data_IF_240540974459
#
_entry.id   IF_240540974459
#
_cell.length_a   1.000
_cell.length_b   1.000
_cell.length_c   1.000
_cell.angle_alpha   90.00
_cell.angle_beta   90.00
_cell.angle_gamma   90.00
#
_symmetry.space_group_name_H-M   'P 1'
#
loop_
_entity.id
_entity.type
_entity.pdbx_description
1 polymer ?
#
# COMPACT_ATOMS: atom_id res chain seq x y z
N UNK A 1 -10.01 -12.18 15.66
CA UNK A 1 -10.85 -11.05 14.68
C UNK A 1 -11.10 -11.60 13.62
N UNK A 2 -12.55 -11.27 13.06
CA UNK A 2 -13.13 -11.87 11.79
C UNK A 2 -12.92 -10.66 10.88
N UNK A 3 -13.61 -10.89 9.44
CA UNK A 3 -12.45 -9.44 8.49
C UNK A 3 -13.66 -8.35 8.66
N UNK A 4 -14.71 -8.58 9.18
CA UNK A 4 -15.37 -7.21 9.02
C UNK A 4 -14.97 -6.33 10.28
N UNK A 5 -14.58 -6.91 11.24
CA UNK A 5 -13.82 -6.10 12.53
C UNK A 5 -12.42 -5.37 12.22
N UNK A 6 -11.78 -6.48 11.31
CA UNK A 6 -10.37 -6.26 10.41
C UNK A 6 -10.87 -4.67 9.81
N UNK A 7 -11.60 -5.06 8.70
CA UNK A 7 -11.88 -3.80 7.98
C UNK A 7 -12.35 -2.30 8.34
N UNK A 8 -13.23 -2.74 9.47
CA UNK A 8 -13.71 -1.48 10.43
C UNK A 8 -12.75 -1.09 11.46
N UNK A 9 -11.80 -1.82 11.63
CA UNK A 9 -10.47 -1.47 12.26
C UNK A 9 -9.36 -0.26 11.79
N UNK A 10 -9.69 -1.00 10.74
CA UNK A 10 -8.15 -0.59 9.94
C UNK A 10 -8.38 1.47 9.40
N UNK A 11 -7.57 2.05 9.74
CA UNK A 11 -7.46 3.49 9.38
C UNK A 11 -6.48 3.85 8.91
N UNK A 12 -6.22 5.09 8.32
CA UNK A 12 -5.15 5.58 7.45
C UNK A 12 -4.32 6.60 8.79
N UNK A 13 -3.53 5.72 9.23
CA UNK A 13 -2.13 6.08 10.58
C UNK A 13 -1.72 7.31 9.81
N UNK A 14 -1.03 8.48 10.73
CA UNK A 14 -0.18 9.48 9.97
C UNK A 14 0.56 10.09 11.70
N UNK A 15 0.68 9.50 12.46
CA UNK A 15 1.50 9.76 13.26
C UNK A 15 2.11 8.49 13.67
N UNK A 16 3.36 7.82 14.05
CA UNK A 16 4.11 6.31 14.44
C UNK A 16 5.00 6.48 15.73
N UNK A 17 4.77 5.68 16.29
CA UNK A 17 5.60 5.64 17.37
C UNK A 17 7.14 5.44 16.78
N UNK A 18 8.16 5.68 17.45
CA UNK A 18 9.59 5.46 17.19
C UNK A 18 10.03 3.71 17.56
N UNK A 19 9.33 2.97 17.19
CA UNK A 19 9.55 1.39 17.26
C UNK A 19 9.81 0.84 16.49
N UNK A 20 10.88 0.32 16.20
CA UNK A 20 11.03 -0.21 15.23
C UNK A 20 10.04 -1.56 14.87
N UNK A 21 9.85 -1.90 13.79
CA UNK A 21 8.53 -2.90 13.09
C UNK A 21 9.78 -4.19 13.15
N UNK A 22 9.12 -5.36 13.69
CA UNK A 22 9.41 -6.78 13.92
C UNK A 22 10.01 -6.88 12.41
N UNK A 23 10.98 -7.76 12.42
CA UNK A 23 11.21 -8.82 11.08
C UNK A 23 10.25 -9.82 10.89
N UNK A 24 9.89 -10.45 11.78
CA UNK A 24 8.95 -11.43 11.76
C UNK A 24 7.43 -10.83 11.11
N UNK A 25 7.05 -9.80 11.66
CA UNK A 25 5.80 -9.04 11.21
C UNK A 25 5.61 -8.70 9.94
N UNK A 26 6.84 -8.02 9.82
CA UNK A 26 7.32 -7.72 8.45
C UNK A 26 6.93 -8.96 6.99
N UNK A 27 7.46 -9.91 7.58
CA UNK A 27 7.77 -11.06 6.80
C UNK A 27 5.74 -11.72 6.65
N UNK A 28 5.49 -11.37 7.77
CA UNK A 28 3.88 -12.05 7.48
C UNK A 28 3.08 -10.39 6.73
N UNK A 29 3.49 -9.75 6.76
CA UNK A 29 2.69 -8.52 5.64
C UNK A 29 2.89 -8.31 4.47
N UNK A 30 4.52 -8.74 4.04
CA UNK A 30 5.23 -9.37 2.65
C UNK A 30 4.40 -10.63 2.52
N UNK A 31 4.02 -11.67 3.13
CA UNK A 31 3.40 -12.57 2.62
C UNK A 31 1.93 -12.55 2.21
N UNK A 32 1.59 -11.92 2.71
CA UNK A 32 -0.15 -11.31 2.28
C UNK A 32 -0.15 -10.50 1.25
N UNK A 33 1.10 -9.92 1.26
CA UNK A 33 1.36 -9.41 -0.38
C UNK A 33 1.08 -10.39 -1.65
N UNK A 34 2.24 -11.63 -1.37
CA UNK A 34 2.59 -12.86 -2.16
C UNK A 34 0.96 -13.66 -2.44
N UNK A 35 0.36 -13.61 -1.50
CA UNK A 35 -0.83 -14.45 -1.20
C UNK A 35 -2.10 -13.95 -2.67
N UNK A 36 -1.85 -12.71 -2.44
CA UNK A 36 -2.55 -11.51 -3.42
C UNK A 36 -3.12 -12.00 -4.53
N UNK A 37 -4.11 -12.48 -5.00
CA UNK A 37 -4.68 -12.80 -6.74
C UNK A 37 -4.38 -11.77 -7.37
N UNK A 38 -3.85 -12.32 -8.41
CA UNK A 38 -3.50 -10.99 -10.13
C UNK A 38 -4.12 -11.36 -10.86
N UNK A 39 -4.66 -10.68 -12.17
CA UNK A 39 -5.10 -11.20 -13.74
C UNK A 39 -4.39 -12.39 -13.85
N UNK A 40 -5.20 -13.60 -14.47
CA UNK A 40 -4.70 -14.44 -15.09
C UNK A 40 -3.56 -15.12 -14.38
N UNK A 41 -3.14 -14.46 -12.72
CA UNK A 41 -2.04 -15.07 -12.26
C UNK A 41 -0.52 -15.09 -12.48
N UNK A 42 -0.53 -13.87 -13.24
CA UNK A 42 1.08 -13.37 -13.69
C UNK A 42 1.96 -12.70 -12.79
N UNK A 43 1.27 -11.91 -11.75
CA UNK A 43 1.99 -11.72 -10.98
C UNK A 43 3.38 -10.58 -11.26
N UNK A 44 2.28 -9.18 -11.84
CA UNK A 44 3.29 -8.42 -12.44
C UNK A 44 3.89 -7.00 -11.17
N UNK A 45 3.64 -7.85 -10.34
CA UNK A 45 3.77 -6.70 -8.77
C UNK A 45 4.88 -6.47 -7.97
N UNK A 46 5.96 -6.00 -7.92
CA UNK A 46 7.22 -5.73 -7.16
C UNK A 46 6.72 -5.02 -5.65
N UNK A 47 7.37 -4.98 -4.49
CA UNK A 47 7.30 -3.88 -3.35
C UNK A 47 8.63 -3.88 -3.05
N UNK A 48 9.02 -2.38 -2.88
CA UNK A 48 10.12 -2.27 -2.26
C UNK A 48 9.97 -1.32 -1.18
N UNK A 49 10.86 -2.25 -0.17
CA UNK A 49 10.70 -2.13 1.20
C UNK A 49 11.86 -0.87 1.43
N UNK A 50 11.78 0.20 2.31
CA UNK A 50 12.42 1.06 2.76
C UNK A 50 12.72 1.13 4.00
N UNK A 51 13.63 1.26 4.82
CA UNK A 51 13.86 1.75 6.00
C UNK A 51 13.88 3.16 6.58
N UNK A 52 13.39 4.02 6.64
CA UNK A 52 12.91 5.56 6.55
C UNK A 52 14.24 6.43 6.98
N UNK A 53 14.86 5.32 8.14
CA UNK A 53 16.35 6.23 8.97
C UNK A 53 17.82 6.63 7.89
N UNK A 54 17.93 8.03 8.58
CA UNK A 54 18.93 8.48 7.14
C UNK A 54 18.34 8.67 5.92
N UNK A 55 17.05 8.27 5.62
CA UNK A 55 16.83 8.32 4.06
C UNK A 55 15.15 9.47 3.89
N UNK A 56 15.62 10.24 5.24
CA UNK A 56 14.45 11.27 5.02
C UNK A 56 14.23 12.06 4.03
N UNK A 57 15.37 12.73 3.90
CA UNK A 57 15.51 13.84 2.73
C UNK A 57 15.32 13.58 1.37
N UNK A 58 15.19 12.11 0.91
CA UNK A 58 15.56 11.88 -0.39
C UNK A 58 13.65 11.48 -0.50
N UNK A 59 13.41 11.06 1.03
CA UNK A 59 12.11 10.26 0.73
C UNK A 59 10.88 11.60 0.83
N UNK A 60 11.40 12.67 1.21
CA UNK A 60 10.46 14.10 1.00
C UNK A 60 10.50 14.39 -0.54
N UNK A 61 11.46 14.05 -1.16
CA UNK A 61 11.16 14.66 -2.50
C UNK A 61 10.25 13.65 -3.55
N UNK A 62 9.75 12.65 -3.17
CA UNK A 62 8.91 11.56 -3.11
C UNK A 62 7.55 12.29 -2.70
N UNK A 63 7.16 12.24 -1.35
CA UNK A 63 5.76 12.95 -0.37
C UNK A 63 6.58 13.71 0.55
N UNK A 64 6.27 15.29 0.31
CA UNK A 64 6.92 15.76 1.55
C UNK A 64 5.53 16.27 2.83
N UNK A 65 6.09 14.96 3.69
CA UNK A 65 4.84 14.82 4.86
C UNK A 65 5.76 14.71 5.53
N UNK A 66 5.92 14.97 7.04
CA UNK A 66 6.51 14.39 8.12
C UNK A 66 5.90 13.11 8.86
N UNK A 67 4.80 12.92 8.61
CA UNK A 67 4.29 11.67 9.16
C UNK A 67 4.53 10.76 8.21
N UNK A 68 5.21 10.78 6.82
CA UNK A 68 5.50 9.89 5.89
C UNK A 68 6.86 9.35 6.36
N UNK A 69 7.94 10.35 6.36
CA UNK A 69 9.26 10.22 6.75
C UNK A 69 9.76 9.97 8.13
N UNK A 70 8.81 9.80 9.21
CA UNK A 70 8.48 9.80 10.53
C UNK A 70 8.20 8.57 10.30
N UNK A 71 7.46 7.76 9.93
CA UNK A 71 7.42 5.96 9.88
C UNK A 71 8.52 5.00 9.71
N UNK A 72 9.03 4.36 10.62
CA UNK A 72 9.90 3.51 10.34
C UNK A 72 10.20 2.69 9.31
N UNK A 73 9.17 2.44 8.33
CA UNK A 73 9.21 2.03 6.99
C UNK A 73 8.15 2.77 5.93
N UNK A 74 8.51 2.46 4.63
CA UNK A 74 7.74 2.66 3.61
C UNK A 74 7.78 1.80 2.75
N UNK A 75 6.48 1.94 2.02
CA UNK A 75 6.80 0.54 1.36
C UNK A 75 6.41 0.79 -0.42
N UNK A 76 6.82 1.20 -1.50
CA UNK A 76 6.14 1.30 -2.65
C UNK A 76 6.02 0.14 -3.22
N UNK A 77 4.42 0.09 -3.70
CA UNK A 77 4.25 -1.15 -4.60
C UNK A 77 4.01 -0.79 -6.34
N UNK A 78 5.24 -1.28 -6.88
CA UNK A 78 5.51 -1.36 -8.25
C UNK A 78 5.08 -2.31 -8.94
N UNK A 79 4.34 -1.83 -10.31
CA UNK A 79 3.83 -2.56 -11.39
C UNK A 79 4.85 -3.12 -12.68
N UNK A 80 5.26 -4.18 -13.32
CA UNK A 80 5.62 -4.33 -14.32
C UNK A 80 4.91 -4.75 -15.39
N UNK A 81 4.99 -3.50 -16.27
CA UNK A 81 3.65 -3.07 -17.14
C UNK A 81 4.13 -4.34 -18.55
N UNK A 82 4.63 -4.71 -18.60
CA UNK A 82 5.31 -6.12 -19.65
C UNK A 82 4.52 -7.11 -19.34
N UNK A 83 4.93 -7.70 -17.93
CA UNK A 83 4.53 -8.68 -17.12
C UNK A 83 2.80 -8.71 -17.25
N UNK A 84 2.13 -7.85 -17.04
CA UNK A 84 0.67 -7.45 -16.58
C UNK A 84 -0.29 -8.40 -17.80
N UNK A 85 -1.19 -8.26 -17.29
CA UNK A 85 -2.30 -9.04 -18.32
C UNK A 85 -3.27 -8.34 -18.46
N UNK A 86 -3.38 -8.21 -20.37
CA UNK A 86 -3.40 -7.10 -20.89
C UNK A 86 -5.31 -7.85 -21.63
N UNK A 87 -6.43 -6.74 -20.94
CA UNK A 87 -7.27 -7.34 -21.62
C UNK A 87 -7.99 -6.42 -22.31
N UNK A 88 -9.33 -7.58 -23.05
CA UNK A 88 -9.83 -7.14 -24.11
C UNK A 88 -9.98 -5.22 -24.06
N UNK A 89 -9.45 -4.63 -24.72
CA UNK A 89 -9.54 -3.14 -25.55
C UNK A 89 -8.45 -2.60 -24.96
N UNK A 90 -7.14 -3.94 -24.99
CA UNK A 90 -5.66 -3.15 -24.29
C UNK A 90 -6.02 -2.29 -22.68
N UNK A 91 -6.38 -3.12 -21.70
CA UNK A 91 -6.19 -2.66 -20.35
C UNK A 91 -5.51 -2.98 -19.91
N UNK A 92 -4.28 -2.60 -19.63
CA UNK A 92 -3.32 -3.38 -18.46
C UNK A 92 -3.86 -3.34 -17.14
N UNK A 93 -3.55 -4.63 -16.90
CA UNK A 93 -4.27 -4.91 -15.24
C UNK A 93 -3.26 -4.16 -13.82
N UNK A 94 -2.05 -4.09 -14.30
CA UNK A 94 -0.68 -4.31 -13.74
C UNK A 94 -1.19 -3.02 -12.01
N UNK A 95 -2.14 -1.79 -12.75
CA UNK A 95 -2.13 -1.06 -11.55
C UNK A 95 -3.55 -1.70 -10.16
N UNK A 96 -4.56 -2.68 -11.29
CA UNK A 96 -5.71 -3.37 -10.41
C UNK A 96 -4.56 -4.51 -9.37
N UNK A 97 -3.32 -5.00 -9.56
CA UNK A 97 -2.70 -6.43 -9.30
C UNK A 97 -1.84 -5.45 -7.76
N UNK A 98 -1.09 -4.17 -8.33
CA UNK A 98 -0.98 -3.96 -6.76
C UNK A 98 -1.76 -3.20 -5.95
N UNK A 99 -2.67 -2.85 -6.51
CA UNK A 99 -4.19 -2.72 -5.38
C UNK A 99 -4.45 -3.24 -4.47
N UNK A 100 -4.96 -4.57 -5.33
CA UNK A 100 -5.12 -5.72 -4.65
C UNK A 100 -4.20 -6.22 -3.43
N UNK A 101 -2.81 -6.70 -3.85
CA UNK A 101 -2.30 -6.46 -3.20
C UNK A 101 -1.00 -5.71 -2.26
N UNK A 102 -1.59 -4.15 -2.18
CA UNK A 102 -1.58 -3.40 -1.20
C UNK A 102 -2.93 -3.45 0.02
N UNK A 103 -4.02 -3.86 -0.43
CA UNK A 103 -4.98 -4.04 0.37
C UNK A 103 -4.95 -5.12 1.33
N UNK A 104 -4.80 -6.13 0.81
CA UNK A 104 -3.97 -7.40 1.66
C UNK A 104 -2.53 -7.41 2.31
N UNK A 105 -1.69 -6.31 2.15
CA UNK A 105 -0.39 -5.57 3.22
C UNK A 105 -1.12 -4.86 4.45
N UNK A 106 -2.41 -4.02 3.45
CA UNK A 106 -2.64 -3.13 5.08
C UNK A 106 -3.33 -3.70 5.95
N UNK A 107 -4.23 -4.98 5.26
CA UNK A 107 -5.38 -5.64 6.49
C UNK A 107 -4.20 -6.53 7.52
N UNK A 108 -3.33 -6.67 6.66
CA UNK A 108 -2.39 -7.73 7.65
C UNK A 108 -1.60 -7.03 8.66
N UNK A 109 -1.39 -5.92 8.29
CA UNK A 109 -0.50 -4.85 9.21
C UNK A 109 -1.58 -4.60 10.14
N UNK A 110 -2.68 -4.37 9.87
CA UNK A 110 -3.76 -4.61 10.91
C UNK A 110 -3.81 -5.60 11.87
N UNK A 111 -3.82 -6.35 11.25
CA UNK A 111 -3.86 -7.49 12.01
C UNK A 111 -3.01 -8.13 13.29
N UNK A 112 -1.85 -7.30 12.83
CA UNK A 112 -0.79 -7.63 14.00
C UNK A 112 -0.55 -6.11 14.69
N UNK A 113 -1.62 -5.26 14.97
CA UNK A 113 -1.48 -3.91 15.63
C UNK A 113 -0.74 -2.94 15.00
N UNK A 114 -0.30 -2.68 13.43
CA UNK A 114 0.32 -2.15 12.68
C UNK A 114 -0.44 -1.07 11.79
N UNK A 115 0.13 -0.20 11.68
CA UNK A 115 -0.54 1.00 11.16
C UNK A 115 0.06 1.49 9.55
N UNK A 116 -1.00 1.44 9.29
CA UNK A 116 -0.50 2.02 7.21
C UNK A 116 -1.45 3.18 7.27
N UNK A 117 -0.84 4.08 5.91
CA UNK A 117 -2.07 5.06 5.11
C UNK A 117 -1.71 4.54 3.70
N UNK A 118 -2.45 4.68 2.94
CA UNK A 118 -2.20 4.63 1.54
C UNK A 118 -1.89 5.97 1.02
N UNK A 119 -0.79 5.78 0.02
CA UNK A 119 -0.58 7.05 -0.64
C UNK A 119 -0.63 6.98 -2.20
N UNK A 120 -1.66 7.63 -3.02
CA UNK A 120 -1.62 7.36 -4.49
C UNK A 120 -0.73 8.77 -4.87
N UNK A 121 -1.04 10.30 -3.85
CA UNK A 121 -0.92 11.66 -4.23
C UNK A 121 1.44 11.78 -4.21
N UNK A 122 1.60 10.83 -4.55
CA UNK A 122 3.47 11.52 -4.53
C UNK A 122 4.22 11.68 -5.82
N UNK A 123 5.41 12.07 -6.07
CA UNK A 123 5.72 12.56 -7.32
C UNK A 123 6.17 11.01 -7.95
N UNK A 124 5.77 10.96 -9.24
CA UNK A 124 6.58 9.48 -9.64
C UNK A 124 7.87 9.49 -10.25
N UNK A 125 8.19 10.74 -10.32
CA UNK A 125 8.99 10.97 -11.00
C UNK A 125 9.98 10.65 -10.25
N UNK A 126 10.11 11.21 -8.98
CA UNK A 126 10.98 11.22 -7.68
C UNK A 126 10.92 10.05 -6.84
N UNK A 127 9.93 9.02 -7.40
CA UNK A 127 10.18 7.78 -6.82
C UNK A 127 10.70 6.88 -7.75
N UNK A 128 10.89 7.00 -9.03
CA UNK A 128 11.83 6.36 -9.76
C UNK A 128 13.20 6.73 -9.55
N UNK A 129 13.76 8.01 -9.88
CA UNK A 129 14.98 8.57 -9.15
C UNK A 129 16.00 7.93 -8.05
N UNK A 130 14.77 8.29 -6.75
CA UNK A 130 15.36 7.56 -5.89
C UNK A 130 15.28 6.02 -5.62
N UNK A 131 14.50 5.28 -5.61
CA UNK A 131 14.37 3.98 -5.94
C UNK A 131 15.16 3.35 -6.89
N UNK A 132 15.60 3.69 -7.61
CA UNK A 132 16.35 3.20 -9.11
C UNK A 132 15.33 2.73 -9.88
N UNK A 133 14.17 2.66 -10.14
CA UNK A 133 13.35 2.22 -10.56
C UNK A 133 13.66 1.94 -12.49
N UNK A 134 13.64 0.30 -12.72
CA UNK A 134 14.26 0.21 -14.47
C UNK A 134 13.31 0.70 -15.32
N UNK A 135 13.52 0.79 -16.36
CA UNK A 135 12.36 1.09 -17.52
C UNK A 135 11.15 -0.05 -17.22
N UNK A 136 10.23 -0.03 -17.71
CA UNK A 136 8.68 -0.67 -17.29
C UNK A 136 8.22 -0.93 -16.33
N UNK A 137 8.99 -0.54 -15.05
CA UNK A 137 8.51 -0.38 -14.21
C UNK A 137 7.75 0.98 -12.97
N UNK A 138 6.57 0.79 -12.94
CA UNK A 138 5.86 1.53 -12.77
C UNK A 138 5.23 1.99 -11.12
N UNK A 139 6.21 2.81 -10.21
CA UNK A 139 5.66 2.66 -8.45
C UNK A 139 4.08 3.65 -8.92
N UNK A 140 3.22 3.08 -8.38
CA UNK A 140 2.00 2.96 -8.24
C UNK A 140 1.27 3.44 -6.68
N UNK A 141 1.69 3.11 -6.04
CA UNK A 141 1.57 2.99 -4.42
C UNK A 141 2.40 3.01 -3.55
N UNK A 142 1.96 3.93 -2.57
CA UNK A 142 3.20 4.34 -1.19
C UNK A 142 1.95 4.11 0.03
N UNK A 143 2.93 3.04 1.07
CA UNK A 143 2.14 3.04 1.90
C UNK A 143 3.84 2.77 2.98
N UNK A 144 2.73 3.60 4.59
CA UNK A 144 3.70 3.56 5.41
C UNK A 144 3.26 1.96 6.15
N UNK A 145 4.65 1.87 7.49
CA UNK A 145 4.11 0.87 8.20
C UNK A 145 5.11 1.00 9.70
N UNK A 146 4.48 1.00 10.27
CA UNK A 146 5.07 1.41 11.68
C UNK A 146 3.71 1.27 12.68
N UNK A 147 4.04 0.93 14.19
CA UNK A 147 2.71 1.45 15.06
C UNK A 147 2.34 2.37 15.59
N UNK A 148 0.95 2.71 15.35
CA UNK A 148 0.22 3.92 15.25
C UNK A 148 0.66 4.33 16.84
N UNK A 149 0.95 5.70 16.49
CA UNK A 149 0.78 7.07 17.44
C UNK A 149 -0.30 8.14 17.79
N UNK A 150 -1.49 8.35 16.86
CA UNK A 150 -2.56 8.67 16.68
C UNK A 150 -3.91 8.04 17.07
N UNK A 151 -4.94 8.26 17.44
CA UNK A 151 -5.89 7.68 17.13
C UNK A 151 -6.74 7.86 16.30
N UNK A 152 -7.99 6.24 15.63
CA UNK A 152 -8.61 6.74 14.53
C UNK A 152 -9.90 7.82 14.96
N UNK A 153 -9.95 8.64 14.18
CA UNK A 153 -11.40 9.32 13.67
C UNK A 153 -12.70 8.62 13.34
N UNK A 154 -13.49 8.57 13.81
CA UNK A 154 -14.70 7.91 13.16
C UNK A 154 -14.89 8.46 11.59
N UNK A 155 -15.05 7.60 11.07
CA UNK A 155 -15.64 8.05 9.65
C UNK A 155 -16.34 7.44 8.92
N UNK A 156 -17.27 8.50 8.48
CA UNK A 156 -18.55 8.12 7.91
C UNK A 156 -18.19 7.24 6.20
N UNK A 157 -19.48 6.50 6.23
CA UNK A 157 -19.73 5.30 4.92
C UNK A 157 -21.21 6.19 4.26
N UNK A 158 -21.22 6.00 3.09
CA UNK A 158 -22.45 5.72 2.42
C UNK A 158 -23.26 4.40 2.65
N UNK A 159 -24.15 4.67 2.84
CA UNK A 159 -25.53 3.71 2.74
C UNK A 159 -25.15 2.76 1.60
N UNK A 160 -25.40 1.42 2.22
CA UNK A 160 -24.60 0.46 1.29
C UNK A 160 -25.88 0.30 -0.06
N UNK A 161 -26.99 0.49 0.06
CA UNK A 161 -27.50 1.14 -1.03
C UNK A 161 -27.45 2.15 -2.39
N UNK A 162 -26.71 3.06 -1.58
CA UNK A 162 -25.70 4.31 -2.86
C UNK A 162 -24.73 3.52 -3.24
N UNK A 163 -23.79 2.50 -3.19
CA UNK A 163 -22.78 1.76 -3.31
C UNK A 163 -22.85 0.18 -4.43
N UNK A 164 -24.48 -0.16 -3.74
CA UNK A 164 -24.95 -1.64 -4.80
C UNK A 164 -25.82 -1.41 -5.73
N UNK A 165 -25.94 -1.95 -6.51
CA UNK A 165 -27.08 -2.24 -7.30
C UNK A 165 -26.85 -3.09 -7.77
N UNK A 166 -28.79 -3.86 -8.13
CA UNK A 166 -28.55 -5.33 -8.49
C UNK A 166 -29.54 -5.66 -9.96
N UNK A 167 -28.98 -6.17 -10.46
CA UNK A 167 -28.90 -6.39 -11.68
C UNK A 167 -28.69 -5.29 -12.67
N UNK A 168 -29.46 -3.93 -12.55
CA UNK A 168 -28.86 -3.08 -13.30
C UNK A 168 -28.50 -1.41 -12.25
N UNK A 169 -27.76 -0.75 -13.30
CA UNK A 169 -27.49 0.52 -12.92
C UNK A 169 -28.77 1.12 -11.88
#
# INVERSE_FOLDING_TARGET
>A
MDFLELARKRYSVRAYKPQAVEDQKLAQVLEAVRLAPTAANNQPIRFVVIHTAGREQELRRIYDRDWFVSAPIVICGCGVLAEAYVGKGGRNTAEVDVTIATDHLILAATSLGLGTCWIGAFDPQAAREVLGLPQGVEPMIFTTLGYPADTPEPKERKALEDIVRYETW
#
